data_IF_640959094044
#
_entry.id   IF_640959094044
#
_cell.length_a   1.000
_cell.length_b   1.000
_cell.length_c   1.000
_cell.angle_alpha   90.00
_cell.angle_beta   90.00
_cell.angle_gamma   90.00
#
_symmetry.space_group_name_H-M   'P 1'
#
loop_
_entity.id
_entity.type
_entity.pdbx_description
1 polymer ?
#
# COMPACT_ATOMS: atom_id res chain seq x y z
N UNK A 1 -6.09 8.91 -3.99
CA UNK A 1 -4.55 8.39 -3.18
C UNK A 1 -3.61 8.18 -4.40
N UNK A 2 -2.33 8.75 -4.26
CA UNK A 2 -1.40 7.85 -4.62
C UNK A 2 -0.23 6.98 -4.17
N UNK A 3 0.39 6.15 -4.86
CA UNK A 3 1.20 5.24 -4.24
C UNK A 3 2.81 5.83 -4.79
N UNK A 4 3.38 5.72 -3.43
CA UNK A 4 4.80 6.43 -3.63
C UNK A 4 5.87 5.31 -3.86
N UNK A 5 5.69 3.97 -4.08
CA UNK A 5 5.96 2.90 -4.10
C UNK A 5 5.23 2.22 -5.58
N UNK A 6 6.28 1.75 -6.48
CA UNK A 6 5.68 1.32 -7.96
C UNK A 6 5.12 -0.69 -7.17
N UNK A 7 5.53 -1.00 -6.22
CA UNK A 7 5.17 -2.35 -5.92
C UNK A 7 4.58 -2.52 -4.12
N UNK A 8 3.45 -1.71 -4.45
CA UNK A 8 2.80 -1.77 -3.17
C UNK A 8 1.19 -2.45 -3.69
N UNK A 9 0.98 -3.28 -4.13
CA UNK A 9 -0.08 -4.60 -4.39
C UNK A 9 1.02 -5.80 -4.09
N UNK A 10 2.34 -5.71 -4.22
CA UNK A 10 3.23 -6.97 -4.05
C UNK A 10 3.28 -6.81 -2.08
N UNK A 11 3.28 -5.61 -2.23
CA UNK A 11 3.90 -5.46 -0.51
C UNK A 11 2.27 -5.82 0.53
N UNK A 12 0.87 -5.54 -0.21
CA UNK A 12 -0.13 -5.52 0.39
C UNK A 12 -0.17 -6.86 0.35
N UNK A 13 0.02 -7.59 -0.85
CA UNK A 13 -0.13 -9.31 -0.07
C UNK A 13 0.42 -9.90 0.63
N UNK A 14 2.10 -9.23 0.96
CA UNK A 14 2.63 -9.49 1.99
C UNK A 14 2.68 -9.33 3.42
N UNK A 15 2.65 -7.76 3.51
CA UNK A 15 2.22 -7.11 4.63
C UNK A 15 0.91 -7.01 5.04
N UNK A 16 0.35 -6.62 4.04
CA UNK A 16 -1.34 -6.67 4.32
C UNK A 16 -1.38 -4.80 4.50
N UNK A 17 -2.36 -4.14 4.22
CA UNK A 17 -2.12 -2.73 4.54
C UNK A 17 -2.93 -2.35 5.58
N UNK A 18 -2.59 -2.97 7.09
CA UNK A 18 -2.22 -2.35 7.96
C UNK A 18 -0.78 -2.28 8.36
N UNK A 19 -0.10 -2.61 8.21
CA UNK A 19 1.42 -2.15 8.03
C UNK A 19 1.73 -0.52 7.75
N UNK A 20 2.16 -0.28 8.65
CA UNK A 20 2.44 1.52 9.21
C UNK A 20 3.28 1.79 7.51
N UNK A 21 4.27 0.90 7.05
CA UNK A 21 4.84 1.42 5.89
C UNK A 21 3.30 1.62 4.47
N UNK A 22 2.67 0.36 4.35
CA UNK A 22 2.03 0.79 3.38
C UNK A 22 0.74 1.66 3.88
N UNK A 23 0.23 1.97 5.29
CA UNK A 23 -0.51 3.28 5.33
C UNK A 23 0.04 4.27 4.87
N UNK A 24 1.38 4.88 4.91
CA UNK A 24 2.03 6.04 4.57
C UNK A 24 2.14 6.13 2.78
N UNK A 25 2.80 5.07 2.28
CA UNK A 25 3.36 4.65 0.88
C UNK A 25 2.51 4.52 0.17
N UNK A 26 1.36 3.17 0.27
CA UNK A 26 0.64 2.59 -0.55
C UNK A 26 -1.15 3.22 0.27
N UNK A 27 -1.30 4.54 -0.34
CA UNK A 27 -2.01 4.53 0.37
C UNK A 27 -3.60 4.64 -1.38
N UNK A 28 -3.05 4.35 -2.48
CA UNK A 28 -3.82 4.16 -3.51
C UNK A 28 -4.12 2.84 -3.67
N UNK A 29 -3.26 2.31 -3.06
CA UNK A 29 -3.35 0.46 -3.25
C UNK A 29 -4.13 0.11 -1.89
N UNK A 30 -4.14 0.79 -1.04
CA UNK A 30 -4.89 0.16 0.34
C UNK A 30 -6.16 1.19 0.39
N UNK A 31 -6.27 2.12 0.03
CA UNK A 31 -7.79 3.09 0.21
C UNK A 31 -8.38 3.16 -0.95
N UNK A 32 -7.95 2.55 -2.28
CA UNK A 32 -8.81 2.23 -3.56
C UNK A 32 -8.56 0.73 -3.70
N UNK A 33 -10.07 0.30 -4.29
CA UNK A 33 -10.43 -1.07 -4.19
C UNK A 33 -9.43 -2.19 -4.85
#
# INVERSE_FOLDING_TARGET
>A
YQDLLSNCDSLKNTAGCEHELLKEKCKATCLCE
#
